data_IF_087757114462
#
_entry.id   IF_087757114462
#
_cell.length_a   1.000
_cell.length_b   1.000
_cell.length_c   1.000
_cell.angle_alpha   90.00
_cell.angle_beta   90.00
_cell.angle_gamma   90.00
#
_symmetry.space_group_name_H-M   'P 1'
#
loop_
_entity.id
_entity.type
_entity.pdbx_description
1 polymer ?
#
# COMPACT_ATOMS: atom_id res chain seq x y z
N UNK A 1 -12.10 60.30 24.22
CA UNK A 1 -14.11 59.81 24.17
C UNK A 1 -14.10 58.33 24.82
N UNK A 2 -12.47 57.52 24.38
CA UNK A 2 -12.86 56.35 24.55
C UNK A 2 -12.18 55.36 25.96
N UNK A 3 -11.51 56.70 27.05
CA UNK A 3 -11.48 55.99 28.49
C UNK A 3 -12.90 56.67 28.74
N UNK A 4 -13.96 57.18 28.86
CA UNK A 4 -15.17 57.71 29.23
C UNK A 4 -16.20 56.68 29.30
N UNK A 5 -16.02 55.96 27.53
CA UNK A 5 -16.87 54.98 27.76
C UNK A 5 -16.66 53.41 28.31
N UNK A 6 -15.22 53.42 28.34
CA UNK A 6 -14.48 52.28 28.91
C UNK A 6 -14.48 52.35 30.70
N UNK A 7 -14.77 53.69 31.20
CA UNK A 7 -15.10 53.76 32.05
C UNK A 7 -16.42 53.32 32.56
N UNK A 8 -17.37 54.31 31.75
CA UNK A 8 -18.48 53.55 32.23
C UNK A 8 -19.51 52.36 32.18
N UNK A 9 -18.95 51.63 30.86
CA UNK A 9 -19.47 50.08 30.71
C UNK A 9 -17.95 49.02 32.27
N UNK A 10 -17.05 49.62 32.54
CA UNK A 10 -16.31 49.20 33.55
C UNK A 10 -17.29 49.55 34.91
N UNK A 11 -18.00 50.50 35.43
CA UNK A 11 -18.70 50.58 36.58
C UNK A 11 -20.27 49.91 36.16
N UNK A 12 -20.70 49.37 35.24
CA UNK A 12 -22.03 48.76 34.84
C UNK A 12 -21.85 47.63 35.17
N UNK A 13 -20.36 46.98 35.16
CA UNK A 13 -20.23 45.67 34.87
C UNK A 13 -19.21 45.29 36.26
N UNK A 14 -18.99 46.16 36.92
CA UNK A 14 -18.31 46.13 38.54
C UNK A 14 -19.25 45.52 39.30
N UNK A 15 -20.05 45.51 39.66
CA UNK A 15 -21.31 45.25 40.30
C UNK A 15 -20.96 43.13 40.25
N UNK A 16 -21.81 43.04 39.21
CA UNK A 16 -22.40 42.13 38.62
C UNK A 16 -20.82 40.68 38.14
N UNK A 17 -19.92 41.47 37.84
CA UNK A 17 -18.67 40.58 37.28
C UNK A 17 -17.70 40.24 38.89
N UNK A 18 -17.98 40.91 39.63
CA UNK A 18 -17.70 40.84 41.54
C UNK A 18 -18.18 39.50 42.16
N UNK A 19 -19.85 40.12 41.75
CA UNK A 19 -20.47 38.99 42.53
C UNK A 19 -21.05 37.56 41.78
N UNK A 20 -20.87 37.43 40.49
CA UNK A 20 -21.47 36.71 39.24
C UNK A 20 -20.19 36.08 38.81
N UNK A 21 -19.18 36.78 38.80
CA UNK A 21 -18.02 36.24 37.68
C UNK A 21 -18.45 36.42 36.40
N UNK A 22 -19.08 37.38 35.81
CA UNK A 22 -20.04 37.60 34.62
C UNK A 22 -20.10 38.99 34.24
N UNK A 23 -19.92 39.50 33.13
CA UNK A 23 -20.38 41.10 33.07
C UNK A 23 -21.71 40.87 32.62
N UNK A 24 -22.45 42.14 32.86
CA UNK A 24 -23.82 42.56 32.90
C UNK A 24 -23.46 42.51 31.27
N UNK A 25 -22.57 43.68 30.48
CA UNK A 25 -22.86 43.95 28.84
C UNK A 25 -21.24 43.52 28.74
N UNK A 26 -20.77 42.86 27.73
CA UNK A 26 -19.97 42.54 27.31
C UNK A 26 -19.81 41.00 26.17
N UNK A 27 -19.14 40.94 25.71
CA UNK A 27 -19.11 39.44 24.48
C UNK A 27 -17.96 39.15 25.41
N UNK A 28 -18.29 37.23 25.30
CA UNK A 28 -17.53 36.12 26.09
C UNK A 28 -16.14 36.55 25.54
N UNK A 29 -15.25 35.72 26.16
CA UNK A 29 -13.83 35.54 26.08
C UNK A 29 -13.43 34.27 24.93
N UNK A 30 -12.94 34.71 23.42
CA UNK A 30 -12.98 33.55 23.06
C UNK A 30 -12.14 32.55 23.90
N UNK A 31 -11.75 30.82 23.50
CA UNK A 31 -11.26 29.81 23.72
C UNK A 31 -9.73 29.84 23.29
N UNK A 32 -9.08 29.32 23.72
CA UNK A 32 -7.62 28.63 23.84
C UNK A 32 -7.84 27.57 22.90
N UNK A 33 -6.80 27.00 22.35
CA UNK A 33 -6.67 25.95 21.53
C UNK A 33 -7.25 24.62 22.15
N UNK A 34 -8.42 24.04 21.48
CA UNK A 34 -9.48 23.10 21.84
C UNK A 34 -10.26 23.56 23.26
N UNK A 35 -10.17 24.97 24.26
CA UNK A 35 -11.02 25.66 24.71
C UNK A 35 -12.01 25.87 24.64
N UNK A 36 -13.26 25.90 25.07
CA UNK A 36 -14.63 26.58 24.63
C UNK A 36 -14.54 27.99 25.39
N UNK A 37 -15.07 28.46 24.22
CA UNK A 37 -15.81 30.60 24.42
C UNK A 37 -16.02 30.18 25.43
N UNK A 38 -15.91 31.72 26.11
CA UNK A 38 -16.16 32.36 27.42
C UNK A 38 -17.83 32.51 27.43
N UNK A 39 -18.95 32.75 28.24
CA UNK A 39 -20.29 33.07 27.69
C UNK A 39 -20.48 34.53 27.79
N UNK A 40 -21.20 35.21 27.09
CA UNK A 40 -21.59 36.69 27.21
C UNK A 40 -22.09 37.03 28.38
N UNK A 41 -22.33 38.24 28.08
CA UNK A 41 -22.88 39.07 29.23
C UNK A 41 -24.29 38.91 29.49
N UNK A 42 -24.77 39.24 30.93
CA UNK A 42 -26.20 38.67 31.31
C UNK A 42 -27.30 39.46 30.49
N UNK A 43 -27.43 40.68 30.04
CA UNK A 43 -28.24 41.07 28.82
C UNK A 43 -27.80 41.61 27.83
N UNK A 44 -26.57 41.98 27.63
CA UNK A 44 -26.24 42.04 26.37
C UNK A 44 -24.62 41.63 25.83
N UNK A 45 -24.66 40.65 24.77
CA UNK A 45 -23.37 40.37 24.71
C UNK A 45 -23.44 38.88 24.03
N UNK A 46 -22.34 38.61 22.71
CA UNK A 46 -22.13 37.36 22.13
C UNK A 46 -21.52 36.69 23.04
N UNK A 47 -21.51 35.41 22.66
CA UNK A 47 -20.52 34.03 23.06
C UNK A 47 -19.15 34.39 22.73
N UNK A 48 -18.09 33.68 23.42
CA UNK A 48 -16.73 33.91 23.08
C UNK A 48 -16.64 32.86 22.06
N UNK A 49 -16.16 32.72 20.92
CA UNK A 49 -15.76 31.64 19.78
C UNK A 49 -14.94 30.38 20.99
N UNK A 50 -15.11 29.20 20.30
CA UNK A 50 -14.28 28.44 20.97
C UNK A 50 -13.11 28.36 19.93
N UNK A 51 -12.00 27.95 20.92
CA UNK A 51 -10.62 27.77 20.27
C UNK A 51 -10.55 26.35 19.22
N UNK A 52 -10.03 27.14 18.28
CA UNK A 52 -9.14 25.60 17.70
C UNK A 52 -8.79 24.33 18.34
N UNK A 53 -8.82 22.70 18.14
CA UNK A 53 -8.07 22.40 17.92
C UNK A 53 -6.71 21.72 17.93
N UNK A 54 -5.67 21.42 18.36
CA UNK A 54 -4.58 20.83 18.27
C UNK A 54 -4.89 19.13 17.61
N UNK A 55 -3.49 18.42 17.08
CA UNK A 55 -3.86 17.56 16.28
C UNK A 55 -4.47 16.78 16.91
N UNK A 56 -5.27 15.56 16.84
CA UNK A 56 -5.87 15.03 17.58
C UNK A 56 -6.91 15.69 18.99
N UNK A 57 -6.89 16.83 18.94
CA UNK A 57 -7.70 17.54 20.31
C UNK A 57 -9.20 18.41 19.32
N UNK A 58 -10.19 17.79 19.79
CA UNK A 58 -11.27 18.71 19.80
C UNK A 58 -11.40 19.70 19.42
N UNK A 59 -12.17 20.64 18.43
CA UNK A 59 -12.49 21.95 18.54
C UNK A 59 -13.27 21.99 19.75
N UNK A 60 -13.05 23.73 20.59
CA UNK A 60 -13.78 23.84 21.83
C UNK A 60 -15.29 24.36 20.80
N UNK A 61 -15.98 24.51 22.14
CA UNK A 61 -17.57 24.81 22.53
C UNK A 61 -17.51 26.17 22.30
N UNK A 62 -18.35 27.18 20.97
CA UNK A 62 -18.45 28.42 21.32
C UNK A 62 -19.24 28.61 22.92
N UNK A 63 -19.48 29.63 22.98
CA UNK A 63 -19.73 29.99 24.32
C UNK A 63 -21.16 30.91 24.39
N UNK A 64 -22.20 30.39 25.39
CA UNK A 64 -24.07 30.92 24.91
C UNK A 64 -23.82 32.34 24.94
N UNK A 65 -24.45 33.06 24.41
CA UNK A 65 -24.66 34.92 24.99
C UNK A 65 -26.00 34.66 25.67
N UNK A 66 -26.14 35.77 26.87
CA UNK A 66 -26.92 35.59 27.99
C UNK A 66 -28.54 36.00 27.14
N UNK A 67 -28.89 37.66 27.77
CA UNK A 67 -30.54 37.84 27.11
C UNK A 67 -30.50 38.51 25.67
N UNK A 68 -29.93 39.16 25.35
CA UNK A 68 -29.70 39.90 23.93
C UNK A 68 -27.94 39.58 23.54
N UNK A 69 -27.95 38.62 22.28
CA UNK A 69 -26.55 38.32 22.19
C UNK A 69 -26.58 36.83 20.88
N UNK A 70 -25.74 36.66 19.84
CA UNK A 70 -25.53 35.27 19.11
C UNK A 70 -24.86 34.58 20.18
N UNK A 71 -25.10 33.15 19.58
CA UNK A 71 -23.78 32.21 20.54
C UNK A 71 -22.44 32.19 19.88
N UNK A 72 -21.37 31.91 20.20
CA UNK A 72 -20.37 32.47 19.76
C UNK A 72 -19.77 31.21 18.75
N UNK A 73 -19.52 30.88 17.73
CA UNK A 73 -18.94 29.85 16.91
C UNK A 73 -17.84 28.96 17.50
N UNK A 74 -18.66 27.40 17.10
CA UNK A 74 -17.48 26.25 17.48
C UNK A 74 -16.01 26.57 16.89
N UNK A 75 -15.30 25.72 17.66
CA UNK A 75 -13.90 25.79 16.91
C UNK A 75 -13.79 24.52 15.78
N UNK A 76 -12.44 24.64 15.13
CA UNK A 76 -12.67 23.52 14.00
C UNK A 76 -12.41 22.89 15.13
N UNK A 77 -11.76 21.12 14.87
CA UNK A 77 -11.19 20.14 15.22
C UNK A 77 -9.71 20.22 14.66
N UNK A 78 -8.55 19.65 15.37
CA UNK A 78 -7.19 19.42 15.11
C UNK A 78 -7.64 18.16 14.01
N UNK A 79 -6.24 17.61 13.32
CA UNK A 79 -6.64 16.68 12.61
C UNK A 79 -6.68 15.19 13.25
N UNK A 80 -8.07 14.81 12.52
CA UNK A 80 -9.15 13.39 13.08
C UNK A 80 -9.77 13.58 14.23
N UNK A 81 -10.36 14.65 14.49
CA UNK A 81 -10.87 15.14 15.67
C UNK A 81 -11.96 16.25 15.73
N UNK A 82 -13.18 15.99 16.29
CA UNK A 82 -14.44 16.39 15.95
C UNK A 82 -14.11 18.16 15.46
N UNK A 83 -15.28 18.85 15.31
CA UNK A 83 -15.22 20.29 15.58
C UNK A 83 -16.24 20.50 16.45
N UNK A 84 -15.79 21.79 17.27
CA UNK A 84 -16.58 21.96 18.70
C UNK A 84 -18.10 22.73 17.60
N UNK A 85 -19.18 22.66 18.76
CA UNK A 85 -20.53 23.65 19.05
C UNK A 85 -20.45 24.44 18.94
N UNK A 86 -21.37 25.23 18.68
CA UNK A 86 -21.60 26.31 17.98
C UNK A 86 -22.62 26.57 19.46
N UNK A 87 -22.35 28.00 19.84
CA UNK A 87 -22.92 28.38 21.35
C UNK A 87 -24.37 28.83 21.18
N UNK A 88 -25.39 28.70 22.56
CA UNK A 88 -26.63 29.34 22.11
C UNK A 88 -26.76 30.91 21.96
N UNK A 89 -27.74 31.01 21.30
CA UNK A 89 -28.42 32.68 21.21
C UNK A 89 -28.84 32.98 22.39
N UNK A 90 -28.94 34.08 22.65
CA UNK A 90 -29.80 34.96 24.14
C UNK A 90 -30.88 34.49 24.08
N UNK A 91 -31.24 34.35 25.43
CA UNK A 91 -32.70 34.08 25.52
C UNK A 91 -34.11 34.75 25.07
N UNK A 92 -33.33 36.03 24.87
CA UNK A 92 -34.52 36.90 24.11
C UNK A 92 -34.66 36.84 22.44
N UNK A 93 -32.85 37.60 22.28
CA UNK A 93 -33.10 37.86 21.17
C UNK A 93 -30.97 37.42 20.62
N UNK A 94 -31.55 36.79 19.93
CA UNK A 94 -30.09 35.78 19.67
C UNK A 94 -30.05 34.41 18.87
N UNK A 95 -28.95 34.98 17.66
CA UNK A 95 -29.05 33.65 16.82
C UNK A 95 -27.76 32.31 17.39
N UNK A 96 -28.15 31.33 16.91
CA UNK A 96 -27.30 30.13 17.00
C UNK A 96 -25.66 30.39 16.48
N UNK A 97 -24.67 29.75 17.38
CA UNK A 97 -23.35 30.47 16.62
C UNK A 97 -23.40 29.23 15.49
N UNK A 98 -22.34 29.06 14.73
CA UNK A 98 -22.19 28.05 13.70
C UNK A 98 -21.57 26.87 14.55
N UNK A 99 -21.29 25.53 14.20
CA UNK A 99 -20.53 24.52 14.66
C UNK A 99 -19.54 24.59 13.70
N UNK A 100 -18.26 24.12 14.06
CA UNK A 100 -16.86 24.23 13.89
C UNK A 100 -16.74 23.13 12.78
N UNK A 101 -15.87 23.33 11.76
CA UNK A 101 -15.60 21.98 11.00
C UNK A 101 -14.69 20.89 11.47
N UNK A 102 -15.00 19.61 11.09
CA UNK A 102 -14.00 18.66 11.70
C UNK A 102 -13.21 18.50 10.75
N UNK A 103 -11.76 17.92 11.59
CA UNK A 103 -10.65 17.65 11.40
C UNK A 103 -10.44 16.43 10.19
N UNK A 104 -9.12 17.07 9.23
CA UNK A 104 -8.58 15.88 7.71
C UNK A 104 -8.39 14.96 9.08
N UNK A 105 -8.38 13.92 8.58
CA UNK A 105 -8.04 12.70 8.51
C UNK A 105 -5.92 12.56 8.50
N UNK A 106 -5.43 11.92 9.45
CA UNK A 106 -3.93 11.86 9.10
C UNK A 106 -3.09 10.39 9.70
N UNK A 107 -2.29 9.84 8.98
CA UNK A 107 -2.02 8.97 9.93
C UNK A 107 -1.51 8.82 11.18
N UNK A 108 -1.56 8.00 11.95
CA UNK A 108 -1.30 7.35 13.25
C UNK A 108 -1.86 8.69 14.39
N UNK A 109 -2.73 9.48 13.99
CA UNK A 109 -3.79 10.39 14.75
C UNK A 109 -4.69 9.85 15.01
N UNK A 110 -5.59 9.59 15.92
CA UNK A 110 -6.99 9.48 15.95
C UNK A 110 -7.28 8.42 14.77
N UNK A 111 -6.95 7.10 14.93
CA UNK A 111 -6.56 5.97 14.16
C UNK A 111 -6.98 6.59 12.89
N UNK A 112 -6.44 7.04 12.38
CA UNK A 112 -6.22 7.82 10.44
C UNK A 112 -7.97 8.20 10.06
N UNK A 113 -8.92 8.26 11.13
CA UNK A 113 -10.22 8.83 11.30
C UNK A 113 -10.50 10.44 10.97
N UNK A 114 -11.10 10.83 10.23
CA UNK A 114 -11.61 12.26 10.02
C UNK A 114 -12.39 12.60 10.49
N UNK A 115 -12.05 13.70 11.54
CA UNK A 115 -13.46 14.30 12.41
C UNK A 115 -14.62 14.65 12.00
N UNK A 116 -15.54 14.28 12.92
CA UNK A 116 -17.07 14.94 12.47
C UNK A 116 -17.16 16.42 13.06
N UNK A 117 -18.22 17.33 12.25
CA UNK A 117 -18.43 18.09 12.11
C UNK A 117 -19.33 18.57 13.22
N UNK A 118 -18.99 19.64 13.94
CA UNK A 118 -19.76 20.73 15.02
C UNK A 118 -21.32 20.83 14.92
N UNK A 119 -22.41 20.31 15.57
CA UNK A 119 -23.53 21.03 15.57
C UNK A 119 -23.54 22.35 15.71
N UNK A 120 -24.77 22.96 14.96
CA UNK A 120 -24.71 24.82 15.22
C UNK A 120 -25.64 24.79 16.52
N UNK A 121 -25.22 26.36 17.41
CA UNK A 121 -26.16 26.34 18.52
C UNK A 121 -27.77 26.44 17.70
N UNK A 122 -28.25 26.30 19.37
CA UNK A 122 -29.49 27.06 18.96
C UNK A 122 -30.21 28.45 19.13
N UNK A 123 -31.12 29.00 18.66
CA UNK A 123 -31.79 30.10 19.26
C UNK A 123 -32.47 29.95 20.16
N UNK A 124 -33.09 30.18 20.79
CA UNK A 124 -34.26 30.34 21.62
C UNK A 124 -35.67 31.28 21.69
N UNK A 125 -35.69 31.98 21.95
CA UNK A 125 -37.38 32.97 21.61
C UNK A 125 -37.18 33.60 20.27
N UNK A 126 -36.54 34.65 19.95
CA UNK A 126 -35.95 35.25 18.62
C UNK A 126 -34.92 35.02 17.97
N UNK A 127 -34.73 34.46 17.01
CA UNK A 127 -33.34 34.18 16.00
C UNK A 127 -33.27 33.35 15.51
N UNK A 128 -32.46 32.79 14.52
CA UNK A 128 -31.97 32.03 13.53
C UNK A 128 -31.05 31.13 14.34
N UNK A 129 -31.10 29.49 13.83
CA UNK A 129 -30.45 28.32 14.51
C UNK A 129 -29.13 28.64 13.72
N UNK A 130 -27.71 27.90 13.86
CA UNK A 130 -26.57 28.16 13.97
C UNK A 130 -26.36 27.17 12.80
N UNK A 131 -25.43 27.54 11.65
CA UNK A 131 -25.10 26.09 10.61
C UNK A 131 -24.43 24.85 11.60
N UNK A 132 -24.73 24.02 11.08
CA UNK A 132 -23.33 22.73 11.25
C UNK A 132 -22.03 22.85 10.56
N UNK A 133 -21.32 22.04 11.49
CA UNK A 133 -19.79 22.23 10.58
C UNK A 133 -19.92 21.01 9.88
N UNK A 134 -18.77 21.27 8.67
CA UNK A 134 -18.37 20.04 7.46
C UNK A 134 -17.90 19.50 8.39
N UNK A 135 -17.84 17.81 8.21
CA UNK A 135 -17.03 16.77 8.63
C UNK A 135 -15.35 16.77 7.65
N UNK A 136 -14.89 16.49 8.49
CA UNK A 136 -13.59 16.12 8.13
C UNK A 136 -13.10 15.71 6.99
N UNK A 137 -12.09 15.82 6.02
CA UNK A 137 -12.01 15.17 4.78
C UNK A 137 -10.78 14.19 5.08
N UNK A 138 -10.82 13.35 3.68
CA UNK A 138 -9.55 12.27 3.75
C UNK A 138 -8.25 12.09 3.89
N UNK A 139 -7.59 10.75 4.08
CA UNK A 139 -6.87 10.16 4.14
C UNK A 139 -6.58 9.55 3.21
N UNK A 140 -5.55 9.33 2.33
CA UNK A 140 -5.18 8.49 1.32
C UNK A 140 -4.54 7.25 1.73
N UNK A 141 -4.79 6.30 1.07
CA UNK A 141 -4.22 4.75 1.30
C UNK A 141 -2.90 4.80 0.92
N UNK A 142 -2.40 3.92 1.67
CA UNK A 142 -0.82 3.51 1.26
C UNK A 142 -0.78 3.18 -0.04
N UNK A 143 0.57 3.37 -0.94
CA UNK A 143 0.79 2.60 -2.10
C UNK A 143 1.66 1.49 -1.77
N UNK A 144 0.70 -0.08 -2.59
CA UNK A 144 1.26 -0.99 -2.24
C UNK A 144 2.98 -0.87 -2.69
N UNK A 145 4.05 -1.15 -1.55
CA UNK A 145 5.30 -0.88 -1.88
C UNK A 145 5.56 -2.28 -1.53
N UNK A 146 6.85 -2.94 -2.79
CA UNK A 146 7.54 -4.02 -2.93
C UNK A 146 8.46 -3.74 -1.62
N UNK A 147 9.04 -4.97 -1.10
CA UNK A 147 9.89 -4.80 0.05
C UNK A 147 11.22 -4.66 -0.50
N UNK A 148 12.27 -4.02 0.04
CA UNK A 148 13.79 -3.58 -0.31
C UNK A 148 14.23 -5.32 -0.19
N UNK A 149 15.42 -5.80 -1.15
CA UNK A 149 15.84 -6.97 -0.55
C UNK A 149 17.12 -6.71 -0.50
N UNK A 150 17.08 -7.57 0.79
CA UNK A 150 18.73 -7.39 1.12
C UNK A 150 19.38 -8.62 1.67
N UNK A 151 20.62 -8.97 1.22
CA UNK A 151 21.44 -10.62 1.38
C UNK A 151 21.04 -11.24 0.09
N UNK A 152 22.06 -12.28 0.30
CA UNK A 152 22.01 -13.40 -1.05
C UNK A 152 22.04 -14.44 0.06
N UNK A 153 21.94 -15.79 -0.15
CA UNK A 153 22.01 -16.94 0.31
C UNK A 153 22.79 -17.90 0.16
N UNK A 154 23.37 -18.46 0.51
CA UNK A 154 24.50 -18.88 0.26
C UNK A 154 24.37 -20.08 -0.88
N UNK A 155 25.20 -20.37 -2.11
CA UNK A 155 25.88 -21.14 -2.95
C UNK A 155 25.60 -22.54 -2.49
N UNK A 156 25.06 -23.49 -3.58
CA UNK A 156 24.86 -25.40 -3.30
C UNK A 156 25.91 -25.50 -3.73
N UNK A 157 26.70 -26.42 -2.82
CA UNK A 157 28.35 -26.90 -3.42
C UNK A 157 28.18 -27.92 -4.59
N UNK A 158 29.02 -27.38 -4.98
CA UNK A 158 29.47 -27.84 -6.34
C UNK A 158 29.66 -29.83 -6.52
N UNK A 159 29.01 -30.33 -7.22
CA UNK A 159 29.34 -31.56 -7.28
C UNK A 159 30.82 -32.25 -7.70
N UNK A 160 31.11 -33.15 -7.17
CA UNK A 160 32.37 -33.26 -7.14
C UNK A 160 32.77 -34.08 -8.79
N UNK A 161 33.83 -34.31 -9.13
CA UNK A 161 34.53 -34.99 -10.64
C UNK A 161 34.78 -36.48 -10.15
N UNK A 162 34.20 -37.26 -11.70
CA UNK A 162 34.42 -38.22 -11.27
C UNK A 162 35.35 -38.69 -12.57
N UNK A 163 37.03 -39.39 -11.99
CA UNK A 163 37.66 -39.20 -13.12
C UNK A 163 38.01 -40.57 -13.63
N UNK A 164 38.24 -41.31 -14.79
CA UNK A 164 39.10 -42.42 -15.11
C UNK A 164 40.23 -42.53 -16.33
N UNK A 165 41.07 -42.67 -15.89
CA UNK A 165 42.20 -43.03 -16.32
C UNK A 165 43.11 -44.28 -17.00
N UNK A 166 43.73 -44.29 -17.91
CA UNK A 166 43.59 -45.90 -18.49
C UNK A 166 43.68 -47.00 -18.08
N UNK A 167 41.99 -46.86 -17.71
CA UNK A 167 41.07 -48.01 -17.32
C UNK A 167 39.54 -47.91 -18.04
N UNK A 168 38.94 -48.91 -17.82
CA UNK A 168 37.70 -49.00 -18.84
C UNK A 168 36.64 -49.41 -17.11
N UNK A 169 35.78 -48.55 -17.63
CA UNK A 169 34.36 -48.42 -16.41
C UNK A 169 33.38 -47.04 -17.09
N UNK A 170 32.59 -46.93 -16.52
CA UNK A 170 31.54 -45.96 -16.67
C UNK A 170 31.97 -44.70 -15.50
N UNK A 171 32.03 -43.27 -16.04
CA UNK A 171 32.07 -42.49 -14.79
C UNK A 171 30.80 -41.14 -14.74
N UNK A 172 30.39 -41.01 -13.37
CA UNK A 172 29.46 -40.37 -13.01
C UNK A 172 29.60 -39.21 -12.47
N UNK A 173 30.10 -37.73 -13.34
CA UNK A 173 30.03 -36.84 -12.10
C UNK A 173 28.78 -36.70 -11.21
N UNK A 174 29.07 -36.02 -9.83
CA UNK A 174 28.73 -35.85 -8.51
C UNK A 174 27.65 -34.86 -9.09
N UNK A 175 26.31 -34.54 -8.56
CA UNK A 175 25.26 -33.63 -8.95
C UNK A 175 26.04 -32.23 -8.26
N UNK A 176 24.91 -31.35 -8.45
CA UNK A 176 25.30 -29.74 -7.62
C UNK A 176 24.37 -29.78 -6.38
N UNK A 177 24.68 -29.23 -5.22
CA UNK A 177 23.52 -29.32 -4.15
C UNK A 177 23.01 -27.96 -4.77
N UNK A 178 21.02 -28.55 -4.01
CA UNK A 178 20.69 -27.14 -3.66
C UNK A 178 21.05 -25.35 -3.40
N UNK A 179 20.76 -24.77 -3.98
CA UNK A 179 21.27 -23.32 -3.03
C UNK A 179 20.91 -23.36 -1.86
N UNK A 180 21.09 -22.40 -0.97
CA UNK A 180 20.80 -22.23 0.67
C UNK A 180 19.14 -21.47 0.36
N UNK A 181 17.97 -21.49 1.36
CA UNK A 181 16.92 -20.60 0.92
C UNK A 181 17.29 -19.37 1.80
N UNK A 182 17.08 -18.34 1.28
CA UNK A 182 16.96 -16.70 1.66
C UNK A 182 15.85 -16.41 2.55
N UNK A 183 16.12 -15.72 3.68
CA UNK A 183 14.97 -15.41 4.84
C UNK A 183 13.96 -14.34 3.89
N UNK A 184 13.06 -14.08 4.49
CA UNK A 184 11.90 -13.42 3.39
C UNK A 184 11.85 -12.08 3.14
N UNK A 185 12.95 -11.72 3.00
CA UNK A 185 13.09 -10.60 2.05
C UNK A 185 14.91 -10.51 1.21
N UNK A 186 15.02 -11.78 1.09
CA UNK A 186 16.76 -11.81 0.48
C UNK A 186 16.50 -12.95 -0.81
N UNK A 187 17.60 -13.28 -2.00
CA UNK A 187 17.73 -13.48 -2.80
C UNK A 187 18.33 -14.76 -2.46
N UNK A 188 17.24 -16.21 -2.48
CA UNK A 188 17.26 -17.63 -3.01
C UNK A 188 19.43 -17.64 -3.31
N UNK A 189 19.83 -19.04 -3.06
CA UNK A 189 21.10 -19.22 -2.99
C UNK A 189 21.21 -19.91 -4.20
N UNK A 190 21.80 -19.93 -5.08
CA UNK A 190 22.30 -20.06 -6.04
C UNK A 190 22.51 -22.20 -6.37
N UNK A 191 21.85 -22.99 -7.41
CA UNK A 191 22.60 -24.19 -7.06
C UNK A 191 23.94 -24.25 -7.64
N UNK A 192 24.62 -25.66 -6.73
CA UNK A 192 25.96 -26.08 -7.23
C UNK A 192 25.85 -26.42 -8.39
N UNK A 193 26.99 -26.22 -9.21
CA UNK A 193 27.41 -26.81 -10.54
C UNK A 193 27.72 -28.35 -10.32
N UNK A 194 27.06 -28.86 -11.25
CA UNK A 194 27.27 -30.13 -11.47
C UNK A 194 28.52 -31.21 -12.09
N UNK A 195 29.09 -31.93 -11.33
CA UNK A 195 30.49 -31.78 -11.54
C UNK A 195 30.70 -33.30 -12.62
N UNK A 196 32.07 -32.92 -13.31
CA UNK A 196 32.48 -33.35 -14.62
C UNK A 196 32.63 -35.10 -14.66
N UNK A 197 32.02 -35.99 -15.21
CA UNK A 197 32.66 -37.01 -16.08
C UNK A 197 33.53 -37.14 -17.15
N UNK A 198 34.91 -37.83 -16.55
CA UNK A 198 36.27 -37.92 -17.57
C UNK A 198 36.62 -39.30 -17.94
N UNK A 199 36.56 -39.70 -18.74
CA UNK A 199 37.46 -40.81 -19.24
C UNK A 199 38.18 -40.88 -20.13
N UNK A 200 39.39 -41.04 -19.76
CA UNK A 200 40.76 -40.57 -20.49
C UNK A 200 42.14 -41.34 -20.58
N UNK A 201 42.13 -42.16 -22.00
CA UNK A 201 43.21 -43.61 -22.48
C UNK A 201 42.72 -44.56 -22.01
N UNK A 202 41.40 -44.75 -21.53
CA UNK A 202 40.64 -45.89 -21.42
C UNK A 202 39.11 -46.02 -21.99
N UNK A 203 38.42 -47.17 -22.26
CA UNK A 203 36.91 -47.39 -22.49
C UNK A 203 35.77 -46.80 -21.55
N UNK A 204 34.93 -46.40 -21.62
CA UNK A 204 33.86 -46.21 -20.98
C UNK A 204 32.92 -44.70 -21.39
N UNK A 205 31.74 -45.19 -20.69
CA UNK A 205 30.58 -43.59 -20.91
C UNK A 205 30.71 -42.70 -20.22
N UNK A 206 30.86 -41.47 -20.27
CA UNK A 206 31.23 -40.44 -19.22
C UNK A 206 29.32 -39.43 -19.45
N UNK A 207 29.34 -39.50 -17.47
CA UNK A 207 28.21 -38.72 -17.38
C UNK A 207 28.46 -37.55 -17.06
N UNK A 208 27.94 -36.21 -17.01
CA UNK A 208 27.91 -35.01 -16.22
C UNK A 208 27.10 -34.90 -15.24
N UNK A 209 27.75 -34.62 -13.88
CA UNK A 209 26.25 -34.42 -13.08
C UNK A 209 25.48 -33.57 -13.42
N UNK A 210 24.14 -33.33 -12.50
CA UNK A 210 23.41 -32.72 -12.91
C UNK A 210 23.42 -31.21 -12.01
N UNK A 211 23.45 -30.08 -12.53
CA UNK A 211 22.97 -28.42 -11.80
C UNK A 211 22.26 -29.08 -10.26
N UNK A 212 22.55 -28.28 -9.32
CA UNK A 212 21.87 -28.30 -8.09
C UNK A 212 20.76 -26.84 -8.29
N UNK A 213 19.46 -27.05 -7.70
CA UNK A 213 18.17 -26.26 -7.78
C UNK A 213 18.71 -25.18 -6.81
N UNK A 214 18.05 -24.01 -7.65
CA UNK A 214 18.16 -22.68 -6.57
C UNK A 214 17.64 -22.72 -5.53
N UNK A 215 17.72 -22.02 -4.43
CA UNK A 215 17.33 -21.57 -3.35
C UNK A 215 16.03 -20.82 -3.26
N UNK A 216 15.24 -20.78 -1.94
CA UNK A 216 13.93 -20.03 -2.42
C UNK A 216 14.25 -18.99 -1.64
N UNK A 217 13.64 -17.85 -2.23
CA UNK A 217 14.19 -16.44 -1.67
C UNK A 217 12.62 -14.98 -1.69
N UNK A 218 12.57 -14.46 -1.68
CA UNK A 218 12.11 -13.07 -1.52
C UNK A 218 12.35 -12.56 -3.62
N UNK A 219 13.64 -12.82 -3.81
CA UNK A 219 14.39 -13.39 -4.90
C UNK A 219 14.21 -14.60 -4.79
N UNK A 220 13.72 -15.03 -6.16
CA UNK A 220 14.27 -16.87 -6.14
C UNK A 220 15.98 -17.30 -6.77
N UNK A 221 16.69 -18.30 -5.97
CA UNK A 221 17.66 -18.67 -6.57
C UNK A 221 18.10 -18.87 -7.75
N UNK A 222 18.64 -18.23 -8.43
CA UNK A 222 19.28 -19.45 -9.78
C UNK A 222 19.86 -20.83 -9.62
N UNK A 223 19.47 -21.27 -10.61
CA UNK A 223 19.98 -23.16 -11.22
C UNK A 223 21.48 -23.11 -10.93
N UNK A 224 21.92 -23.88 -10.76
CA UNK A 224 23.38 -24.29 -10.70
C UNK A 224 23.54 -24.64 -12.61
N UNK A 225 24.76 -24.81 -12.64
CA UNK A 225 25.05 -25.26 -14.40
C UNK A 225 25.07 -26.87 -14.31
N UNK A 226 24.67 -27.75 -15.26
CA UNK A 226 25.23 -29.17 -15.43
C UNK A 226 26.30 -29.41 -15.63
N UNK A 227 27.05 -30.16 -15.58
CA UNK A 227 28.13 -30.72 -15.60
C UNK A 227 29.00 -31.75 -17.12
N UNK A 228 29.81 -31.28 -17.10
CA UNK A 228 30.54 -31.60 -18.69
C UNK A 228 30.57 -33.40 -18.54
N UNK A 229 30.61 -33.63 -20.11
CA UNK A 229 31.51 -35.26 -19.91
C UNK A 229 31.72 -35.47 -21.33
N UNK A 230 32.97 -35.58 -20.72
CA UNK A 230 33.92 -36.26 -21.93
C UNK A 230 34.63 -37.37 -21.78
N UNK A 231 34.37 -38.90 -23.13
CA UNK A 231 34.81 -40.15 -23.34
C UNK A 231 35.76 -39.86 -24.35
N UNK A 232 36.42 -40.99 -24.61
CA UNK A 232 37.89 -40.88 -26.18
C UNK A 232 36.90 -42.05 -27.15
N UNK A 233 36.14 -43.05 -26.26
CA UNK A 233 35.71 -44.21 -26.61
C UNK A 233 34.46 -44.57 -26.86
N UNK A 234 33.52 -44.04 -25.62
CA UNK A 234 32.26 -44.72 -25.44
C UNK A 234 31.31 -43.20 -25.62
N UNK A 235 30.10 -43.20 -25.24
CA UNK A 235 28.75 -42.25 -25.20
C UNK A 235 29.22 -40.98 -23.85
N UNK A 236 29.12 -40.18 -24.54
CA UNK A 236 28.80 -39.03 -23.77
C UNK A 236 27.80 -38.22 -23.41
N UNK A 237 27.27 -37.83 -21.72
CA UNK A 237 26.11 -36.98 -21.97
C UNK A 237 26.13 -36.25 -20.53
N UNK A 238 26.29 -35.50 -21.29
CA UNK A 238 26.10 -33.79 -20.41
C UNK A 238 25.28 -33.92 -19.29
N UNK A 239 25.45 -33.17 -18.13
CA UNK A 239 24.17 -33.02 -16.76
C UNK A 239 23.09 -32.14 -17.51
N UNK A 240 21.95 -31.92 -16.83
CA UNK A 240 21.32 -31.28 -16.96
C UNK A 240 21.52 -29.59 -16.37
N UNK A 241 21.28 -28.54 -16.44
CA UNK A 241 21.13 -27.76 -15.71
C UNK A 241 19.94 -27.35 -14.48
N UNK A 242 20.39 -27.02 -13.30
CA UNK A 242 19.31 -27.07 -12.08
C UNK A 242 18.27 -26.00 -12.84
N UNK A 243 17.25 -26.19 -12.19
CA UNK A 243 16.26 -25.74 -11.74
C UNK A 243 16.20 -23.98 -10.90
N UNK A 244 15.89 -23.20 -11.50
CA UNK A 244 15.81 -21.80 -10.33
C UNK A 244 14.59 -21.89 -9.29
N UNK A 245 14.39 -21.01 -8.97
CA UNK A 245 12.52 -20.88 -7.88
C UNK A 245 11.68 -19.52 -8.10
N UNK A 246 10.63 -19.62 -7.83
CA UNK A 246 9.84 -18.31 -7.85
C UNK A 246 10.36 -17.18 -6.75
N UNK A 247 10.35 -16.31 -6.82
CA UNK A 247 10.37 -15.15 -6.16
C UNK A 247 8.76 -15.00 -5.49
N UNK A 248 9.23 -15.44 -3.63
CA UNK A 248 8.00 -15.02 -2.90
C UNK A 248 7.70 -13.97 -2.46
N UNK A 249 8.59 -12.74 -2.13
CA UNK A 249 8.60 -11.67 -1.84
C UNK A 249 7.58 -10.75 -3.07
N UNK A 250 6.80 -10.03 -2.47
CA UNK A 250 5.92 -8.79 -3.40
C UNK A 250 6.56 -8.57 -4.22
N UNK A 251 6.60 -8.27 -5.70
CA UNK A 251 7.31 -8.10 -6.78
C UNK A 251 8.58 -8.68 -6.81
N UNK A 252 8.97 -9.63 -5.91
CA UNK A 252 10.20 -10.54 -6.24
C UNK A 252 10.81 -10.52 -7.54
N UNK A 253 11.92 -11.31 -7.93
CA UNK A 253 11.96 -11.57 -9.44
C UNK A 253 12.01 -12.85 -9.17
N UNK A 254 11.75 -14.12 -10.26
CA UNK A 254 12.32 -14.96 -10.54
C UNK A 254 13.23 -15.58 -10.96
N UNK A 255 14.60 -16.79 -10.24
CA UNK A 255 15.47 -17.33 -10.89
C UNK A 255 15.91 -17.52 -12.36
N UNK A 256 16.86 -17.50 -12.16
CA UNK A 256 17.46 -17.70 -13.54
C UNK A 256 17.32 -19.61 -13.41
N UNK A 257 17.39 -20.08 -14.22
CA UNK A 257 17.60 -21.78 -14.87
C UNK A 257 18.79 -21.47 -15.24
N UNK A 258 20.01 -22.92 -14.85
CA UNK A 258 20.73 -23.31 -15.26
C UNK A 258 21.04 -24.14 -16.14
N UNK A 259 22.46 -23.61 -17.07
CA UNK A 259 22.75 -23.93 -18.65
C UNK A 259 22.92 -25.65 -18.21
N UNK A 260 22.56 -25.84 -19.12
CA UNK A 260 23.35 -27.37 -19.40
C UNK A 260 24.57 -27.99 -19.60
N UNK A 261 25.07 -29.25 -19.22
CA UNK A 261 26.75 -29.42 -19.35
C UNK A 261 27.08 -29.70 -21.06
N UNK A 262 28.09 -29.81 -21.62
CA UNK A 262 28.75 -30.16 -22.84
C UNK A 262 29.00 -31.28 -22.83
N UNK A 263 28.91 -32.08 -23.89
CA UNK A 263 29.28 -33.53 -24.14
C UNK A 263 30.32 -33.58 -25.42
N UNK A 264 31.53 -33.94 -25.30
CA UNK A 264 31.79 -34.59 -25.49
C UNK A 264 32.73 -35.83 -26.23
N UNK A 265 32.54 -36.98 -27.28
CA UNK A 265 33.00 -38.14 -27.53
C UNK A 265 33.87 -38.08 -28.82
N UNK A 266 34.75 -38.78 -28.61
CA UNK A 266 35.76 -38.86 -29.64
C UNK A 266 35.85 -40.23 -30.22
N UNK A 267 34.46 -40.79 -29.98
CA UNK A 267 34.11 -42.43 -30.80
C UNK A 267 33.22 -41.95 -31.84
N UNK A 268 33.43 -43.33 -32.85
CA UNK A 268 31.99 -43.50 -32.99
C UNK A 268 30.51 -43.30 -32.34
N UNK A 269 30.36 -43.15 -31.33
CA UNK A 269 29.07 -43.92 -29.89
C UNK A 269 28.32 -42.28 -29.69
N UNK A 270 27.82 -42.33 -29.38
CA UNK A 270 26.44 -41.05 -29.43
C UNK A 270 26.87 -40.04 -28.13
N UNK A 271 26.63 -38.60 -28.30
CA UNK A 271 26.98 -37.83 -27.26
C UNK A 271 25.82 -36.79 -27.01
N UNK A 272 25.35 -36.56 -26.11
CA UNK A 272 24.54 -35.96 -26.17
C UNK A 272 24.32 -34.43 -24.98
N UNK A 273 23.98 -33.52 -25.07
CA UNK A 273 24.81 -31.88 -24.37
C UNK A 273 23.32 -32.14 -23.59
N UNK A 274 23.47 -31.43 -22.27
CA UNK A 274 22.58 -31.39 -21.25
C UNK A 274 21.73 -30.34 -21.51
N UNK A 275 20.50 -30.29 -21.38
CA UNK A 275 19.08 -29.76 -21.11
C UNK A 275 19.29 -28.35 -19.97
N UNK A 276 19.16 -27.23 -20.31
CA UNK A 276 18.95 -26.28 -19.72
C UNK A 276 17.73 -26.06 -18.66
N UNK A 277 18.05 -25.71 -17.12
CA UNK A 277 17.39 -25.72 -16.27
C UNK A 277 15.96 -25.10 -16.56
N UNK A 278 14.65 -24.56 -15.81
CA UNK A 278 13.74 -24.04 -16.04
C UNK A 278 13.89 -23.07 -14.96
N UNK A 279 12.79 -21.76 -15.29
CA UNK A 279 13.35 -20.61 -14.66
C UNK A 279 12.30 -20.57 -13.83
N UNK A 280 12.55 -19.35 -12.33
CA UNK A 280 11.08 -19.34 -11.87
C UNK A 280 10.51 -18.19 -12.45
N UNK A 281 9.00 -18.07 -11.70
CA UNK A 281 7.76 -16.85 -12.05
C UNK A 281 8.29 -15.62 -10.79
N UNK A 282 8.01 -14.57 -11.21
CA UNK A 282 8.00 -13.40 -10.42
C UNK A 282 6.74 -13.66 -9.67
N UNK A 283 6.84 -12.63 -8.59
CA UNK A 283 6.28 -13.09 -7.32
C UNK A 283 4.90 -11.19 -7.60
N UNK A 284 4.09 -11.48 -7.50
CA UNK A 284 2.64 -11.38 -7.12
C UNK A 284 2.98 -9.17 -6.64
N UNK A 285 2.98 -8.22 -7.44
CA UNK A 285 3.00 -6.95 -6.66
C UNK A 285 2.24 -6.72 -5.12
N UNK A 286 2.61 -5.86 -4.72
CA UNK A 286 2.11 -5.27 -3.25
C UNK A 286 0.61 -5.21 -3.36
N UNK A 287 -0.57 -5.30 -2.53
CA UNK A 287 -1.33 -4.32 -1.95
C UNK A 287 -1.66 -2.96 -1.92
N UNK A 288 -2.29 -2.09 -2.39
CA UNK A 288 -2.52 -1.25 -2.20
C UNK A 288 -3.00 -0.83 -0.78
N UNK A 289 -3.29 -0.19 0.27
CA UNK A 289 -4.21 0.11 1.39
C UNK A 289 -5.40 1.11 1.14
N UNK A 290 -6.33 0.83 1.86
CA UNK A 290 -7.67 1.47 1.69
C UNK A 290 -7.68 2.72 1.88
N UNK A 291 -8.70 3.17 1.28
CA UNK A 291 -8.89 5.22 2.20
C UNK A 291 -9.07 4.91 3.16
N UNK A 292 -9.43 6.22 3.67
CA UNK A 292 -10.10 6.54 5.04
C UNK A 292 -11.54 7.14 4.41
N UNK A 293 -12.28 6.55 5.61
CA UNK A 293 -13.36 7.59 5.66
C UNK A 293 -13.53 9.21 5.47
N UNK A 294 -14.56 9.44 5.08
CA UNK A 294 -15.06 10.81 5.60
C UNK A 294 -15.55 11.13 6.87
N UNK A 295 -15.64 12.68 7.51
CA UNK A 295 -15.92 12.69 8.86
C UNK A 295 -17.80 13.37 8.15
N UNK A 296 -18.50 12.59 9.14
CA UNK A 296 -19.92 12.88 9.06
C UNK A 296 -19.79 14.84 9.20
N UNK A 297 -21.11 15.43 8.92
CA UNK A 297 -21.27 16.96 9.01
C UNK A 297 -22.38 16.66 10.11
N UNK A 298 -22.01 18.03 10.91
CA UNK A 298 -22.64 18.22 12.25
C UNK A 298 -23.88 19.09 12.15
N UNK A 299 -25.01 18.75 12.51
CA UNK A 299 -26.74 19.04 12.42
C UNK A 299 -26.58 20.86 12.65
N UNK A 300 -27.54 21.28 12.33
CA UNK A 300 -28.16 22.60 12.15
C UNK A 300 -28.48 22.94 13.79
N UNK A 301 -28.72 23.72 13.83
CA UNK A 301 -29.53 24.44 15.06
C UNK A 301 -30.85 24.96 15.07
N UNK A 302 -31.41 24.53 16.07
CA UNK A 302 -33.14 24.98 16.18
C UNK A 302 -32.74 26.74 16.13
N UNK A 303 -34.13 27.21 15.45
CA UNK A 303 -34.31 28.42 15.47
C UNK A 303 -34.63 28.91 16.76
N UNK A 304 -35.17 30.18 17.28
CA UNK A 304 -35.73 30.52 18.06
C UNK A 304 -37.04 29.84 18.31
N UNK A 305 -38.16 29.58 19.32
CA UNK A 305 -39.60 28.96 19.32
C UNK A 305 -40.90 30.00 18.67
N UNK A 306 -40.44 31.44 18.24
CA UNK A 306 -41.24 31.92 17.61
C UNK A 306 -41.25 32.32 16.30
N UNK A 307 -40.02 32.79 16.26
CA UNK A 307 -39.33 33.71 14.99
C UNK A 307 -38.48 32.81 14.65
N UNK A 308 -37.68 32.93 13.52
CA UNK A 308 -36.47 32.71 12.83
C UNK A 308 -36.31 31.10 12.17
N UNK A 309 -35.17 30.98 11.49
CA UNK A 309 -35.35 30.04 10.47
C UNK A 309 -34.19 28.98 11.15
N UNK A 310 -34.57 27.53 11.03
CA UNK A 310 -33.46 26.70 11.33
C UNK A 310 -32.22 26.95 11.10
N UNK A 311 -30.93 26.42 11.53
CA UNK A 311 -29.67 26.18 11.22
C UNK A 311 -29.64 25.12 9.75
N UNK A 312 -28.74 25.30 8.79
CA UNK A 312 -28.59 24.39 7.99
C UNK A 312 -27.61 23.71 8.18
N UNK A 313 -27.43 22.34 7.80
CA UNK A 313 -26.90 21.35 8.52
C UNK A 313 -25.34 21.41 7.44
N UNK A 314 -24.42 20.89 8.31
CA UNK A 314 -22.78 20.49 7.72
C UNK A 314 -23.31 19.47 6.19
N UNK A 315 -22.61 19.55 5.71
CA UNK A 315 -21.83 19.07 4.51
C UNK A 315 -21.17 17.43 5.27
N UNK A 316 -21.32 16.39 5.10
CA UNK A 316 -20.26 15.19 4.85
C UNK A 316 -18.98 15.38 4.44
N UNK A 317 -17.81 14.69 4.68
CA UNK A 317 -16.66 14.97 4.43
C UNK A 317 -15.81 14.13 3.44
N UNK A 318 -15.16 14.31 2.17
CA UNK A 318 -15.11 13.21 1.38
C UNK A 318 -14.23 11.44 2.21
N UNK A 319 -14.38 10.73 1.30
CA UNK A 319 -13.50 9.57 1.97
C UNK A 319 -12.31 9.94 0.95
N UNK A 320 -11.12 8.78 1.17
CA UNK A 320 -9.79 8.82 0.76
C UNK A 320 -10.03 8.22 -0.28
N UNK A 321 -8.82 8.36 -1.62
CA UNK A 321 -8.40 7.75 -2.44
C UNK A 321 -7.74 6.33 -2.03
N UNK A 322 -8.24 4.98 -2.32
CA UNK A 322 -7.11 4.25 -2.52
C UNK A 322 -6.12 4.01 -3.14
N UNK A 323 -4.66 3.24 -1.96
CA UNK A 323 -3.07 3.76 -2.40
C UNK A 323 -3.36 2.52 -3.94
N UNK A 324 -2.55 2.71 -4.87
CA UNK A 324 -2.01 2.34 -5.99
C UNK A 324 -1.32 0.48 -5.43
N UNK A 325 -1.75 -0.20 -6.34
CA UNK A 325 -0.96 -1.92 -6.10
C UNK A 325 0.67 -1.30 -6.82
N UNK A 326 1.81 -2.35 -5.99
CA UNK A 326 2.98 -2.47 -6.47
C UNK A 326 3.16 -3.47 -7.35
N UNK A 327 4.12 -3.45 -8.44
CA UNK A 327 4.25 -3.78 -9.68
C UNK A 327 4.25 -5.37 -9.59
N UNK A 328 4.25 -6.17 -10.15
CA UNK A 328 4.95 -7.93 -9.89
C UNK A 328 6.04 -8.09 -10.73
N UNK A 329 6.90 -8.68 -10.06
CA UNK A 329 8.03 -9.11 -10.44
C UNK A 329 8.09 -9.97 -11.79
N UNK A 330 9.61 -9.79 -12.17
CA UNK A 330 10.03 -10.13 -13.37
C UNK A 330 10.07 -11.97 -13.17
N UNK A 331 9.65 -12.58 -14.46
CA UNK A 331 9.88 -13.65 -14.71
C UNK A 331 11.87 -14.45 -14.87
N UNK A 332 12.18 -15.13 -13.98
CA UNK A 332 13.27 -15.67 -14.23
C UNK A 332 13.91 -16.32 -16.04
N UNK A 333 15.19 -16.16 -16.45
CA UNK A 333 15.33 -16.14 -18.21
C UNK A 333 15.78 -17.67 -17.71
N UNK A 334 15.57 -18.87 -18.69
CA UNK A 334 15.38 -20.60 -18.70
C UNK A 334 16.99 -20.46 -19.01
N UNK A 335 17.33 -21.37 -19.06
CA UNK A 335 18.49 -21.83 -18.97
C UNK A 335 18.99 -22.66 -20.68
N UNK A 336 20.50 -21.84 -20.62
CA UNK A 336 20.47 -22.35 -22.17
C UNK A 336 20.68 -24.01 -22.21
N UNK A 337 20.41 -25.22 -23.09
CA UNK A 337 20.79 -25.95 -23.78
C UNK A 337 22.14 -26.30 -23.96
N UNK A 338 23.14 -27.71 -23.92
CA UNK A 338 24.75 -27.58 -24.13
C UNK A 338 24.52 -27.57 -25.78
N UNK A 339 25.95 -27.38 -26.02
CA UNK A 339 26.12 -28.09 -27.54
C UNK A 339 27.10 -29.58 -27.02
N UNK A 340 27.46 -29.91 -28.81
CA UNK A 340 28.27 -31.63 -28.28
C UNK A 340 28.90 -31.32 -29.58
N UNK A 341 30.43 -32.04 -29.14
CA UNK A 341 31.19 -32.88 -29.71
C UNK A 341 31.38 -34.02 -29.97
N UNK A 342 31.44 -34.62 -31.82
CA UNK A 342 31.80 -35.94 -31.55
C UNK A 342 32.68 -36.29 -33.12
N UNK A 343 32.89 -37.40 -32.38
CA UNK A 343 33.54 -38.30 -34.11
C UNK A 343 33.15 -38.29 -35.52
N UNK A 344 34.06 -38.70 -36.44
CA UNK A 344 33.05 -38.86 -37.72
C UNK A 344 32.43 -39.61 -37.94
N UNK A 345 31.23 -39.50 -37.88
CA UNK A 345 30.05 -39.79 -38.07
C UNK A 345 28.91 -40.61 -36.60
N UNK A 346 29.44 -39.97 -35.65
CA UNK A 346 28.53 -40.44 -35.02
C UNK A 346 27.55 -39.32 -34.49
N UNK A 347 26.28 -39.91 -33.77
CA UNK A 347 25.19 -39.20 -33.51
C UNK A 347 25.53 -38.15 -32.23
N UNK A 348 26.13 -36.62 -32.69
CA UNK A 348 25.41 -35.84 -31.96
C UNK A 348 24.23 -34.84 -31.40
N UNK A 349 23.36 -35.03 -30.44
CA UNK A 349 22.41 -33.95 -30.21
C UNK A 349 22.59 -33.15 -28.85
N UNK A 350 22.52 -31.52 -29.58
CA UNK A 350 22.66 -30.54 -28.44
C UNK A 350 21.14 -30.81 -27.18
N UNK A 351 21.73 -30.16 -26.28
CA UNK A 351 21.01 -30.08 -25.01
C UNK A 351 19.77 -29.06 -25.91
N UNK A 352 18.82 -29.27 -24.93
CA UNK A 352 17.44 -28.56 -24.98
C UNK A 352 17.30 -27.19 -24.23
N UNK A 353 16.66 -25.63 -24.88
CA UNK A 353 16.63 -24.98 -23.66
C UNK A 353 15.70 -24.91 -23.08
N UNK A 354 16.01 -24.32 -21.62
CA UNK A 354 14.90 -24.24 -20.34
C UNK A 354 13.37 -23.15 -20.64
N UNK A 355 12.84 -23.44 -20.32
CA UNK A 355 11.68 -22.28 -20.32
C UNK A 355 11.51 -21.09 -19.37
N UNK A 356 11.74 -19.85 -19.76
CA UNK A 356 11.69 -19.14 -19.39
C UNK A 356 10.39 -18.93 -18.20
N UNK A 357 10.63 -17.99 -16.71
CA UNK A 357 9.22 -18.02 -15.87
C UNK A 357 8.39 -17.07 -16.01
N UNK A 358 7.33 -17.09 -15.85
CA UNK A 358 6.13 -15.95 -16.16
C UNK A 358 6.23 -14.91 -15.01
N UNK A 359 5.81 -13.68 -15.77
CA UNK A 359 6.00 -12.51 -14.79
C UNK A 359 4.77 -12.37 -13.90
N UNK A 360 5.22 -12.21 -12.31
CA UNK A 360 4.65 -11.99 -11.48
C UNK A 360 3.05 -10.54 -11.68
N UNK A 361 1.89 -11.67 -11.58
CA UNK A 361 0.53 -10.22 -11.45
C UNK A 361 1.32 -8.71 -10.71
N UNK A 362 1.05 -7.97 -10.83
CA UNK A 362 0.57 -6.54 -10.57
C UNK A 362 0.10 -6.84 -9.28
N UNK A 363 0.01 -5.82 -7.93
CA UNK A 363 -0.65 -5.95 -7.04
C UNK A 363 -1.70 -4.97 -6.84
N UNK A 364 -2.87 -5.26 -6.18
CA UNK A 364 -4.21 -4.91 -6.30
C UNK A 364 -4.22 -3.44 -5.69
N UNK A 365 -5.11 -2.58 -6.16
CA UNK A 365 -5.30 -1.48 -6.09
C UNK A 365 -5.92 -1.70 -4.66
N UNK A 366 -6.02 -0.10 -3.79
CA UNK A 366 -6.86 -0.12 -2.32
C UNK A 366 -8.66 0.54 -2.96
N UNK A 367 -9.26 -0.42 -1.92
CA UNK A 367 -10.45 0.52 -2.17
C UNK A 367 -10.40 2.13 -1.71
N UNK A 368 -11.17 2.58 -2.45
CA UNK A 368 -11.64 4.22 -1.86
C UNK A 368 -12.43 4.11 -0.78
N UNK A 369 -12.19 5.15 0.20
CA UNK A 369 -13.13 5.10 1.90
C UNK A 369 -13.92 5.77 1.61
N UNK A 370 -15.12 5.42 2.19
CA UNK A 370 -16.47 5.02 2.04
C UNK A 370 -16.67 7.12 2.28
N UNK A 371 -17.87 7.44 1.90
CA UNK A 371 -18.15 9.20 2.36
C UNK A 371 -18.48 9.84 4.12
N UNK A 372 -18.45 10.50 4.63
CA UNK A 372 -19.19 11.44 5.74
C UNK A 372 -20.59 11.39 5.08
N UNK A 373 -21.47 10.96 6.12
CA UNK A 373 -22.90 11.39 6.17
C UNK A 373 -23.20 13.12 6.00
N UNK A 374 -24.08 13.42 5.53
CA UNK A 374 -24.13 14.93 6.44
C UNK A 374 -25.26 15.12 7.47
N UNK A 375 -25.25 16.81 7.62
CA UNK A 375 -25.76 16.63 9.19
C UNK A 375 -27.22 16.72 8.71
N UNK A 376 -28.47 16.56 9.91
CA UNK A 376 -29.65 17.58 9.53
C UNK A 376 -29.57 18.70 10.13
N UNK A 377 -30.77 19.32 9.37
CA UNK A 377 -31.25 20.99 9.76
C UNK A 377 -32.13 21.11 10.70
N UNK A 378 -31.98 21.79 11.57
CA UNK A 378 -32.26 22.39 12.70
C UNK A 378 -33.94 22.74 12.40
N UNK A 379 -35.04 22.69 13.29
CA UNK A 379 -36.27 23.63 13.33
C UNK A 379 -36.46 24.85 13.31
N UNK A 380 -37.33 25.03 12.49
CA UNK A 380 -37.30 26.52 12.31
C UNK A 380 -38.87 26.90 13.37
N UNK A 381 -39.07 28.03 13.43
CA UNK A 381 -39.99 28.73 14.64
C UNK A 381 -41.01 28.52 14.40
N UNK A 382 -42.21 28.58 15.40
CA UNK A 382 -43.60 28.33 15.46
C UNK A 382 -44.74 29.09 14.97
N UNK A 383 -44.23 30.35 14.84
CA UNK A 383 -45.07 30.86 14.33
C UNK A 383 -44.21 31.79 12.94
N UNK A 384 -43.13 32.20 12.65
CA UNK A 384 -42.62 32.73 11.68
C UNK A 384 -41.19 31.47 11.38
N UNK A 385 -41.09 30.85 10.58
CA UNK A 385 -39.17 30.20 10.40
C UNK A 385 -39.36 29.18 9.18
N UNK A 386 -38.54 29.00 8.29
CA UNK A 386 -38.40 28.12 7.90
C UNK A 386 -37.15 26.90 8.71
N UNK A 387 -37.44 25.21 8.43
CA UNK A 387 -36.53 24.27 8.99
C UNK A 387 -35.20 24.18 7.92
N UNK A 388 -34.38 24.25 8.83
CA UNK A 388 -33.40 24.30 8.05
C UNK A 388 -32.91 22.88 6.84
N UNK A 389 -31.86 23.14 6.33
CA UNK A 389 -31.77 22.16 5.04
C UNK A 389 -31.08 21.02 5.59
N UNK A 390 -30.58 19.82 5.19
CA UNK A 390 -30.05 18.57 5.48
C UNK A 390 -28.77 19.16 4.89
N UNK A 391 -27.56 18.17 5.22
CA UNK A 391 -26.24 18.70 4.71
C UNK A 391 -26.65 17.34 3.97
N UNK A 392 -25.95 17.51 2.42
CA UNK A 392 -25.77 16.13 1.90
C UNK A 392 -24.35 15.87 2.20
N UNK A 393 -24.16 14.22 2.21
CA UNK A 393 -23.32 13.45 1.98
C UNK A 393 -22.14 13.90 0.79
N UNK A 394 -20.91 13.79 1.22
CA UNK A 394 -20.06 14.34 0.13
C UNK A 394 -19.88 13.16 -0.35
N UNK A 395 -18.65 13.12 -1.36
CA UNK A 395 -18.14 12.10 -2.61
C UNK A 395 -17.14 10.58 -1.61
N UNK A 396 -17.62 9.62 -1.91
CA UNK A 396 -16.76 8.72 -1.74
C UNK A 396 -15.53 8.70 -2.33
N UNK A 397 -14.20 7.89 -1.89
CA UNK A 397 -12.91 8.25 -2.33
C UNK A 397 -13.24 7.19 -3.69
N UNK A 398 -12.18 7.67 -4.65
CA UNK A 398 -12.04 6.47 -5.63
C UNK A 398 -11.05 5.39 -5.02
N UNK A 399 -11.17 4.40 -6.35
CA UNK A 399 -10.23 3.39 -5.38
C UNK A 399 -9.14 3.48 -6.10
N UNK A 400 -7.86 3.04 -5.92
CA UNK A 400 -6.47 2.99 -6.16
C UNK A 400 -6.45 1.86 -7.16
N UNK A 401 -5.19 2.38 -8.47
CA UNK A 401 -5.07 1.76 -9.64
C UNK A 401 -4.33 0.37 -9.32
N UNK A 402 -4.85 -0.58 -10.08
CA UNK A 402 -3.60 -2.05 -9.93
C UNK A 402 -2.25 -1.68 -10.24
N UNK A 403 -1.61 -2.19 -10.01
CA UNK A 403 0.22 -2.43 -10.49
C UNK A 403 -0.06 -3.25 -11.23
N UNK A 404 1.12 -2.62 -12.21
CA UNK A 404 1.48 -3.71 -13.33
C UNK A 404 2.00 -4.65 -13.04
N UNK A 405 1.56 -5.85 -13.99
CA UNK A 405 2.19 -6.67 -14.50
C UNK A 405 3.71 -6.82 -14.94
N UNK A 406 4.51 -8.06 -14.38
CA UNK A 406 5.96 -8.40 -13.97
C UNK A 406 6.01 -8.70 -15.70
N UNK A 407 7.13 -8.58 -15.78
CA UNK A 407 7.95 -8.70 -17.47
C UNK A 407 7.98 -10.11 -17.48
N UNK A 408 7.61 -10.92 -18.80
CA UNK A 408 8.91 -12.36 -18.54
C UNK A 408 10.08 -12.64 -18.68
N UNK A 409 10.36 -13.78 -18.30
CA UNK A 409 11.49 -14.31 -18.72
C UNK A 409 11.74 -15.30 -20.03
N UNK A 410 12.93 -15.30 -20.55
CA UNK A 410 13.55 -15.76 -22.21
C UNK A 410 13.18 -16.71 -21.87
N UNK A 411 12.84 -18.18 -22.97
CA UNK A 411 13.84 -19.19 -22.94
C UNK A 411 14.87 -19.30 -22.83
N UNK A 412 15.76 -20.00 -22.55
CA UNK A 412 16.93 -20.73 -22.90
C UNK A 412 17.38 -20.99 -24.19
N UNK A 413 18.00 -20.76 -25.07
CA UNK A 413 18.57 -21.32 -26.84
C UNK A 413 18.85 -22.84 -26.04
N UNK A 414 19.00 -23.55 -27.45
CA UNK A 414 19.08 -25.11 -27.76
C UNK A 414 20.13 -25.18 -28.01
N UNK A 415 21.19 -26.02 -27.59
CA UNK A 415 22.49 -26.56 -27.92
C UNK A 415 22.88 -27.03 -29.08
N UNK A 416 23.71 -26.98 -30.22
CA UNK A 416 24.14 -27.38 -31.39
C UNK A 416 24.91 -28.77 -30.57
N UNK A 417 24.16 -29.38 -31.99
CA UNK A 417 24.53 -30.98 -32.08
C UNK A 417 25.17 -30.99 -33.55
N UNK A 418 26.02 -32.09 -33.92
CA UNK A 418 26.42 -32.67 -35.10
C UNK A 418 25.09 -33.09 -35.85
N UNK A 419 24.50 -33.59 -35.22
CA UNK A 419 23.19 -34.43 -36.08
C UNK A 419 21.62 -33.85 -35.96
N UNK A 420 21.50 -32.98 -34.54
CA UNK A 420 20.32 -32.59 -34.15
C UNK A 420 20.89 -31.58 -33.06
N UNK A 421 19.98 -30.13 -33.30
CA UNK A 421 20.15 -29.47 -32.12
C UNK A 421 19.28 -29.21 -31.91
N UNK A 422 19.25 -28.78 -30.34
CA UNK A 422 18.46 -28.15 -29.31
C UNK A 422 17.29 -27.72 -30.14
N UNK A 423 15.90 -28.23 -29.31
CA UNK A 423 15.12 -26.67 -29.40
C UNK A 423 15.29 -25.81 -28.05
N UNK A 424 14.83 -24.36 -29.03
CA UNK A 424 15.09 -23.64 -27.95
C UNK A 424 13.78 -23.55 -26.76
N UNK A 425 13.78 -23.14 -25.33
CA UNK A 425 13.06 -23.10 -24.39
C UNK A 425 11.98 -22.40 -24.98
N UNK A 426 10.17 -22.32 -24.48
CA UNK A 426 9.78 -21.22 -24.37
C UNK A 426 10.34 -20.47 -23.59
N UNK A 427 9.25 -18.95 -24.29
CA UNK A 427 9.28 -17.40 -23.04
C UNK A 427 8.06 -17.78 -22.25
N UNK A 428 8.28 -16.73 -21.59
CA UNK A 428 6.89 -16.87 -20.38
C UNK A 428 6.24 -16.14 -20.56
N UNK A 429 4.92 -15.72 -19.63
CA UNK A 429 3.95 -14.88 -19.97
C UNK A 429 4.58 -14.02 -19.55
N UNK A 430 3.43 -12.70 -19.72
CA UNK A 430 4.09 -11.44 -18.85
C UNK A 430 2.82 -11.29 -17.71
N UNK A 431 3.27 -11.15 -16.73
CA UNK A 431 1.99 -10.68 -15.36
C UNK A 431 1.08 -9.96 -15.61
N UNK A 432 -0.33 -10.46 -15.22
CA UNK A 432 -1.42 -9.64 -15.49
C UNK A 432 -1.39 -8.59 -14.66
N UNK A 433 -1.77 -7.60 -15.16
CA UNK A 433 -2.00 -6.34 -14.33
C UNK A 433 -3.03 -6.26 -13.26
N UNK A 434 -2.64 -5.50 -12.22
CA UNK A 434 -3.55 -5.50 -10.46
C UNK A 434 -4.82 -4.73 -11.13
N UNK A 435 -6.04 -5.53 -9.97
CA UNK A 435 -7.14 -5.26 -10.64
C UNK A 435 -7.42 -4.14 -9.74
N UNK A 436 -7.89 -3.07 -10.11
CA UNK A 436 -8.17 -1.50 -9.50
C UNK A 436 -9.27 -2.08 -8.20
N UNK A 437 -8.70 -1.16 -7.06
CA UNK A 437 -9.88 -0.80 -5.82
C UNK A 437 -11.18 -0.48 -6.15
N UNK A 438 -12.43 -0.42 -5.56
CA UNK A 438 -13.55 -0.27 -5.97
C UNK A 438 -13.69 1.63 -5.33
N UNK A 439 -14.55 2.44 -6.06
CA UNK A 439 -14.57 3.53 -4.88
C UNK A 439 -15.35 2.67 -3.90
N UNK A 440 -15.42 4.01 -2.95
CA UNK A 440 -16.18 4.16 -2.12
C UNK A 440 -17.87 4.58 -1.89
#
# INVERSE_FOLDING_TARGET
MQSLQQGVLGAVNTPTQALLGRPLIGDGANGGPGQAGGPGGWLYGNGGNGGNGLPGQAGGNGGSAGLIGNGGAGGKGGAGAGGGNGGTGGWLVGNGGAGGMGGAAVPNINGGSAGQGGTGGNATLFGDGGAGGQGGTRFTGAHGVNPAINGIAGKGANGTPDLLVNASGDVVGGNGQSGADGAFAAVGGTGGSGGLGLVFGGAGNAFGGHGGTGGVGGIGGAGGLGGDAITASGGALGGDGGNATIGIAAGGAGGAGGGGGLARSFADEAASGGSGGLAGGGGTGAAGGTGGFGGSGGNGGRSGLLFGDGGIAGIGGEGGAGGTGGHGGVGGNGGDGAGVTTGNGAIGRGGHGGPGGDGGAGGTGGNGGGTGAGGLGGLGGVLVGQAGVNGPAANGGAGGAGGSGGGLGTGGTGGTGTTHNGADGADGSIGAEGLSGQPG
#
